data_IF_287361016204
#
_entry.id   IF_287361016204
#
_cell.length_a   1.000
_cell.length_b   1.000
_cell.length_c   1.000
_cell.angle_alpha   90.00
_cell.angle_beta   90.00
_cell.angle_gamma   90.00
#
_symmetry.space_group_name_H-M   'P 1'
#
loop_
_entity.id
_entity.type
_entity.pdbx_description
1 polymer ?
#
# COMPACT_ATOMS: atom_id res chain seq x y z
N UNK A 1 -5.06 9.58 -19.44
CA UNK A 1 -5.57 9.69 -17.90
C UNK A 1 -4.47 9.53 -17.52
N UNK A 2 -3.87 10.64 -16.06
CA UNK A 2 -2.46 10.67 -14.96
C UNK A 2 -3.39 9.69 -14.00
N UNK A 3 -2.40 9.11 -13.58
CA UNK A 3 -2.61 8.91 -12.30
C UNK A 3 -2.11 9.32 -11.46
N UNK A 4 -2.81 9.71 -10.15
CA UNK A 4 -2.40 10.20 -8.72
C UNK A 4 -3.02 10.02 -7.52
N UNK A 5 -2.35 10.06 -6.22
CA UNK A 5 -2.67 9.48 -5.36
C UNK A 5 -2.87 10.78 -4.14
N UNK A 6 -3.93 10.45 -3.13
CA UNK A 6 -3.93 11.18 -2.11
C UNK A 6 -2.27 11.64 -1.57
N UNK A 7 -1.45 11.04 -1.66
CA UNK A 7 -0.12 11.48 -1.11
C UNK A 7 0.91 12.40 -1.70
N UNK A 8 -0.23 12.66 -2.95
CA UNK A 8 0.48 13.22 -4.05
C UNK A 8 0.58 14.99 -3.70
N UNK A 9 -0.81 15.38 -2.80
CA UNK A 9 -1.17 16.38 -2.07
C UNK A 9 -0.29 17.13 -1.45
N UNK A 10 0.12 16.76 -0.32
CA UNK A 10 1.76 17.12 0.38
C UNK A 10 2.99 17.81 -0.25
N UNK A 11 3.54 16.80 -1.84
CA UNK A 11 4.60 17.35 -2.36
C UNK A 11 4.14 18.78 -3.48
N UNK A 12 2.73 18.79 -3.91
CA UNK A 12 2.08 19.44 -4.37
C UNK A 12 2.25 20.87 -4.18
N UNK A 13 1.60 20.73 -2.72
CA UNK A 13 1.48 22.19 -2.04
C UNK A 13 2.83 22.57 -2.02
N UNK A 14 4.00 21.52 -1.67
CA UNK A 14 5.25 22.31 -1.27
C UNK A 14 5.68 22.94 -2.26
N UNK A 15 5.82 22.10 -3.74
CA UNK A 15 6.11 22.78 -5.20
C UNK A 15 5.06 23.73 -5.43
N UNK A 16 3.98 23.89 -5.14
CA UNK A 16 3.02 25.15 -5.49
C UNK A 16 3.66 26.62 -4.88
N UNK A 17 3.45 26.57 -3.04
CA UNK A 17 4.44 27.51 -2.31
C UNK A 17 5.88 27.74 -2.19
N UNK A 18 6.75 26.73 -3.44
CA UNK A 18 8.25 27.05 -3.31
C UNK A 18 8.43 26.46 -2.11
N UNK A 19 8.25 25.70 -1.64
CA UNK A 19 8.96 25.26 -0.28
C UNK A 19 9.60 23.69 -0.11
N UNK A 20 11.08 24.11 0.11
CA UNK A 20 12.19 22.76 -0.06
C UNK A 20 11.73 21.94 1.24
N UNK A 21 11.67 20.98 1.35
CA UNK A 21 11.25 20.35 2.45
C UNK A 21 12.49 19.07 2.48
N UNK A 22 13.57 18.72 3.44
CA UNK A 22 14.64 17.68 3.06
C UNK A 22 13.90 16.49 3.78
N UNK A 23 12.99 15.74 3.40
CA UNK A 23 11.96 14.55 3.36
C UNK A 23 11.79 13.64 2.69
N UNK A 24 12.16 12.36 2.71
CA UNK A 24 11.65 11.06 1.80
C UNK A 24 10.01 11.44 1.84
N UNK A 25 9.64 11.49 0.95
CA UNK A 25 8.45 11.15 0.86
C UNK A 25 8.00 10.36 -0.83
N UNK A 26 6.78 9.11 -0.83
CA UNK A 26 6.46 8.44 -2.00
C UNK A 26 5.41 9.32 -2.83
N UNK A 27 5.32 10.12 -2.45
CA UNK A 27 4.35 11.40 -3.29
C UNK A 27 5.09 12.04 -4.19
N UNK A 28 4.46 12.62 -5.42
CA UNK A 28 5.04 13.05 -6.58
C UNK A 28 4.06 14.23 -6.61
N UNK A 29 4.69 15.96 -7.10
CA UNK A 29 3.53 17.02 -7.56
C UNK A 29 3.25 16.52 -8.42
N UNK A 30 1.75 16.81 -8.53
CA UNK A 30 0.77 16.79 -9.61
C UNK A 30 1.09 18.05 -10.68
N UNK A 31 1.96 19.10 -10.40
CA UNK A 31 2.37 20.42 -11.55
C UNK A 31 2.23 19.81 -12.72
N UNK A 32 3.51 18.95 -12.97
CA UNK A 32 3.70 18.66 -14.29
C UNK A 32 2.19 17.76 -15.11
N UNK A 33 1.41 17.44 -14.31
CA UNK A 33 0.30 16.83 -14.57
C UNK A 33 -0.61 18.37 -15.17
N UNK A 34 -0.64 18.78 -14.29
CA UNK A 34 -1.42 20.22 -14.28
C UNK A 34 -1.28 21.24 -15.09
N UNK A 35 -0.16 21.43 -15.27
CA UNK A 35 0.53 22.53 -16.12
C UNK A 35 1.09 21.94 -17.78
N UNK A 36 1.41 20.43 -17.90
CA UNK A 36 2.40 19.90 -18.82
C UNK A 36 1.39 18.61 -19.62
N UNK A 37 0.40 18.28 -18.89
CA UNK A 37 -0.32 16.66 -19.01
C UNK A 37 0.75 15.98 -19.28
N UNK A 38 1.57 16.10 -18.12
CA UNK A 38 2.62 15.22 -18.00
C UNK A 38 2.43 13.73 -16.84
N UNK A 39 2.61 12.40 -17.24
CA UNK A 39 2.73 11.76 -16.62
C UNK A 39 3.71 11.78 -15.44
N UNK A 40 3.24 11.22 -13.86
CA UNK A 40 4.29 11.21 -13.01
C UNK A 40 4.73 9.88 -12.76
N UNK A 41 3.64 8.68 -12.63
CA UNK A 41 3.69 7.37 -12.54
C UNK A 41 3.05 6.48 -13.78
N UNK A 42 3.72 5.38 -13.73
CA UNK A 42 2.81 4.45 -14.15
C UNK A 42 2.04 3.26 -13.81
N UNK A 43 2.45 3.45 -12.06
CA UNK A 43 1.29 2.69 -11.74
C UNK A 43 0.57 3.49 -10.16
N UNK A 44 -0.48 2.94 -9.33
CA UNK A 44 -0.77 3.67 -8.11
C UNK A 44 -0.97 2.20 -7.19
N UNK A 45 0.11 2.32 -5.83
CA UNK A 45 -0.45 1.35 -5.14
C UNK A 45 -1.37 1.97 -3.94
N UNK A 46 -2.21 1.24 -3.34
CA UNK A 46 -3.60 1.78 -2.68
C UNK A 46 -4.23 0.69 -1.08
N UNK A 47 -4.97 0.96 -0.53
CA UNK A 47 -5.61 -0.02 -0.38
C UNK A 47 -6.05 0.20 1.31
N UNK A 48 -6.73 -0.65 2.29
CA UNK A 48 -7.31 -0.11 3.83
C UNK A 48 -6.36 -1.60 4.49
N UNK A 49 -6.08 -0.69 5.31
CA UNK A 49 -4.99 -1.61 6.47
C UNK A 49 -5.66 -2.98 7.00
N UNK A 50 -4.91 -3.94 6.72
CA UNK A 50 -5.47 -5.07 6.92
C UNK A 50 -6.16 -5.51 5.87
N UNK A 51 -6.91 -4.92 4.93
CA UNK A 51 -7.84 -4.94 3.98
C UNK A 51 -6.95 -5.74 2.33
N UNK A 52 -7.24 -5.56 1.22
CA UNK A 52 -7.01 -5.41 -0.07
C UNK A 52 -5.65 -4.84 0.31
N UNK A 53 -4.52 -5.04 -0.70
CA UNK A 53 -3.53 -4.30 -1.34
C UNK A 53 -3.57 -4.07 -2.89
N UNK A 54 -3.67 -3.13 -3.30
CA UNK A 54 -4.35 -2.94 -4.51
C UNK A 54 -3.32 -1.98 -5.42
N UNK A 55 -3.36 -2.37 -6.64
CA UNK A 55 -2.32 -1.97 -7.88
C UNK A 55 -3.20 -1.70 -9.06
N UNK A 56 -2.81 -0.18 -9.75
CA UNK A 56 -3.36 0.24 -10.89
C UNK A 56 -2.38 0.66 -11.96
N UNK A 57 -2.69 0.42 -13.12
CA UNK A 57 -1.98 1.27 -13.87
C UNK A 57 -2.86 2.08 -15.10
N UNK A 58 -3.70 2.60 -14.41
CA UNK A 58 -4.98 3.01 -15.29
C UNK A 58 -5.90 2.08 -16.52
N UNK A 59 -5.46 1.41 -16.69
CA UNK A 59 -6.51 -0.07 -17.15
C UNK A 59 -6.50 -0.74 -16.52
N UNK A 60 -5.92 -1.54 -15.76
CA UNK A 60 -6.68 -2.67 -15.13
C UNK A 60 -6.53 -2.17 -13.69
N UNK A 61 -7.34 -2.69 -12.35
CA UNK A 61 -7.12 -2.92 -11.06
C UNK A 61 -7.19 -3.58 -10.28
N UNK A 62 -5.95 -4.67 -10.11
CA UNK A 62 -5.69 -5.96 -9.21
C UNK A 62 -5.31 -5.67 -7.91
N UNK A 63 -6.31 -6.33 -7.08
CA UNK A 63 -7.04 -6.36 -5.45
C UNK A 63 -6.30 -7.90 -4.83
N UNK A 64 -4.79 -6.96 -4.49
CA UNK A 64 -4.44 -8.81 -3.63
C UNK A 64 -5.11 -9.09 -1.72
N UNK A 65 -5.48 -10.40 -2.00
CA UNK A 65 -6.23 -10.29 -0.68
C UNK A 65 -5.10 -11.11 -0.13
N UNK A 66 -5.59 -11.42 1.58
CA UNK A 66 -4.62 -12.02 2.26
C UNK A 66 -4.68 -13.92 1.83
N UNK A 67 -3.33 -14.05 2.38
CA UNK A 67 -3.21 -15.50 1.59
C UNK A 67 -4.01 -16.70 2.34
N UNK A 68 -4.52 -16.01 3.84
CA UNK A 68 -5.37 -16.85 4.62
C UNK A 68 -6.20 -16.17 5.33
N UNK A 69 -7.07 -16.92 5.52
CA UNK A 69 -8.23 -16.59 6.38
C UNK A 69 -7.93 -15.62 7.57
N UNK A 70 -7.34 -16.01 8.66
CA UNK A 70 -6.76 -15.59 9.73
C UNK A 70 -6.31 -14.04 9.25
N UNK A 71 -5.76 -13.66 7.98
CA UNK A 71 -5.42 -12.26 7.85
C UNK A 71 -4.27 -12.12 8.53
N UNK A 72 -3.24 -12.89 8.82
CA UNK A 72 -1.89 -12.59 9.87
C UNK A 72 -0.98 -13.27 9.11
N UNK A 73 0.34 -12.69 9.48
CA UNK A 73 0.82 -11.68 10.61
C UNK A 73 0.30 -10.23 10.02
N UNK A 74 0.04 -9.08 11.22
CA UNK A 74 -0.81 -8.05 10.91
C UNK A 74 -0.15 -7.48 11.72
N UNK A 75 0.56 -5.52 11.55
CA UNK A 75 0.78 -5.16 12.87
C UNK A 75 0.49 -3.69 12.50
N UNK A 76 0.45 -2.89 13.81
CA UNK A 76 -0.06 -1.40 13.68
C UNK A 76 1.39 -0.93 14.00
N UNK A 77 1.96 -0.25 13.34
CA UNK A 77 3.17 0.68 13.73
C UNK A 77 3.16 2.04 14.27
N UNK A 78 3.44 2.24 15.21
CA UNK A 78 2.93 3.91 15.89
C UNK A 78 4.15 4.08 16.62
N UNK A 79 4.03 5.64 16.92
CA UNK A 79 5.15 6.29 18.24
C UNK A 79 3.70 6.32 19.23
N UNK A 80 2.71 6.72 19.08
CA UNK A 80 1.40 6.99 19.55
C UNK A 80 0.38 5.82 19.64
N UNK A 81 -0.11 5.33 20.91
CA UNK A 81 -0.71 3.69 21.21
C UNK A 81 -1.93 4.46 20.74
N UNK A 82 -2.56 5.03 20.00
CA UNK A 82 -4.24 5.64 19.74
C UNK A 82 -4.70 5.31 18.47
N UNK A 83 -5.88 4.59 18.65
CA UNK A 83 -7.11 4.53 17.70
C UNK A 83 -8.19 5.92 17.68
N UNK A 84 -9.04 5.44 16.20
CA UNK A 84 -9.89 6.53 16.07
C UNK A 84 -10.50 6.81 17.55
N UNK A 85 -11.01 5.84 18.26
CA UNK A 85 -11.82 6.05 19.83
C UNK A 85 -10.97 5.84 20.92
N UNK A 86 -9.53 6.17 20.63
CA UNK A 86 -9.14 6.82 21.60
C UNK A 86 -7.86 5.75 22.06
N UNK A 87 -7.19 5.81 23.45
CA UNK A 87 -5.98 4.70 23.50
C UNK A 87 -6.10 3.50 23.41
N UNK A 88 -4.80 2.57 22.65
CA UNK A 88 -4.87 1.43 22.78
C UNK A 88 -4.49 0.90 24.22
N UNK A 89 -5.33 0.35 25.21
CA UNK A 89 -5.18 -0.66 26.21
C UNK A 89 -4.68 -1.70 26.03
N UNK A 90 -5.05 -2.16 24.80
CA UNK A 90 -4.35 -3.85 24.53
C UNK A 90 -2.92 -3.40 24.73
N UNK A 91 -1.92 -2.03 24.44
CA UNK A 91 -0.97 -2.02 24.31
C UNK A 91 -0.23 -1.92 25.95
N UNK A 92 -1.22 -1.38 26.82
CA UNK A 92 -0.77 -1.76 28.29
C UNK A 92 -0.87 -2.96 28.73
N UNK A 93 -1.31 -4.17 28.37
CA UNK A 93 -1.12 -5.46 29.15
C UNK A 93 -0.09 -6.57 28.10
N UNK A 94 0.50 -5.87 26.72
CA UNK A 94 1.34 -6.64 25.74
C UNK A 94 2.86 -6.09 26.38
N UNK A 95 3.79 -7.30 26.37
CA UNK A 95 5.28 -7.14 26.17
C UNK A 95 5.32 -6.51 24.64
N UNK A 96 5.88 -5.26 24.51
CA UNK A 96 5.73 -4.26 23.29
C UNK A 96 6.78 -3.99 22.91
N UNK A 97 7.48 -4.57 21.33
CA UNK A 97 8.41 -4.21 21.09
C UNK A 97 8.57 -2.59 20.01
N UNK A 98 9.69 -2.14 20.41
CA UNK A 98 9.85 -1.22 19.50
C UNK A 98 10.61 -1.67 18.23
N UNK A 99 10.42 -1.11 17.55
CA UNK A 99 11.33 -1.97 16.08
C UNK A 99 11.35 -1.05 15.28
N UNK A 100 12.35 -1.19 14.50
CA UNK A 100 13.27 -0.46 12.99
C UNK A 100 12.27 -1.10 11.97
N UNK A 101 11.46 -0.52 10.74
CA UNK A 101 11.10 -1.02 9.94
C UNK A 101 11.58 -0.66 8.47
N UNK A 102 12.81 0.17 8.83
CA UNK A 102 13.86 0.93 8.04
C UNK A 102 12.86 1.91 6.95
N UNK A 103 12.76 2.05 5.67
CA UNK A 103 12.44 3.45 5.25
C UNK A 103 10.17 3.75 5.66
N UNK A 104 10.02 2.62 5.58
CA UNK A 104 8.60 3.02 5.46
C UNK A 104 7.97 3.39 7.31
N UNK A 105 9.23 3.60 7.88
CA UNK A 105 9.09 4.38 8.94
C UNK A 105 10.01 5.56 9.37
N UNK A 106 10.26 5.52 7.71
CA UNK A 106 12.00 7.10 8.02
C UNK A 106 13.10 6.74 8.80
N UNK A 107 13.24 5.42 9.45
CA UNK A 107 14.49 4.44 9.92
C UNK A 107 13.76 4.84 11.56
N UNK A 108 12.67 5.61 11.66
CA UNK A 108 12.59 5.53 13.21
C UNK A 108 11.92 4.38 13.90
N UNK A 109 12.66 4.32 15.42
CA UNK A 109 11.87 3.06 16.32
C UNK A 109 10.37 3.38 16.45
N UNK A 110 9.68 2.09 16.14
CA UNK A 110 8.36 2.57 16.44
C UNK A 110 7.78 1.24 17.18
N UNK A 111 6.50 1.34 17.84
CA UNK A 111 6.03 0.37 18.75
C UNK A 111 5.42 -0.56 17.48
N UNK A 112 5.39 -1.58 17.69
CA UNK A 112 4.77 -2.83 16.69
C UNK A 112 4.17 -3.62 18.00
N UNK A 113 2.45 -3.51 17.15
CA UNK A 113 1.18 -3.91 17.89
C UNK A 113 0.40 -4.29 17.57
N UNK A 114 -0.11 -6.02 17.61
CA UNK A 114 -1.09 -6.76 17.14
C UNK A 114 -1.97 -5.71 16.40
N UNK A 115 -2.38 -5.97 15.04
CA UNK A 115 -3.35 -5.55 14.47
C UNK A 115 -4.36 -6.29 14.56
N UNK A 116 -5.66 -5.27 14.24
CA UNK A 116 -6.95 -6.11 13.96
C UNK A 116 -7.67 -5.47 12.92
N UNK A 117 -8.37 -6.88 12.20
CA UNK A 117 -9.46 -6.31 11.61
C UNK A 117 -10.78 -6.53 11.60
N UNK A 118 -11.70 -6.04 11.56
CA UNK A 118 -13.20 -6.84 11.26
C UNK A 118 -13.72 -7.63 10.28
N UNK A 119 -13.43 -7.26 9.16
CA UNK A 119 -13.25 -8.46 8.10
C UNK A 119 -12.42 -8.32 7.27
N UNK A 120 -12.00 -9.81 7.09
CA UNK A 120 -10.79 -10.16 6.45
C UNK A 120 -11.43 -10.35 4.72
N UNK A 121 -10.37 -10.30 4.16
CA UNK A 121 -10.47 -9.54 2.74
C UNK A 121 -10.45 -11.63 2.29
N UNK A 122 -9.56 -12.09 2.56
CA UNK A 122 -9.58 -13.57 1.95
C UNK A 122 -11.29 -14.06 1.77
N UNK A 123 -12.29 -13.84 2.13
CA UNK A 123 -13.66 -13.98 2.03
C UNK A 123 -13.86 -13.36 0.41
N UNK A 124 -13.38 -12.37 0.05
CA UNK A 124 -13.55 -12.24 -1.07
C UNK A 124 -12.81 -12.47 -2.19
N UNK A 125 -11.21 -13.17 -1.77
CA UNK A 125 -10.39 -13.89 -2.70
C UNK A 125 -9.63 -12.49 -3.44
N UNK A 126 -8.99 -12.55 -4.08
CA UNK A 126 -8.43 -11.64 -5.65
C UNK A 126 -9.16 -11.32 -6.33
N UNK A 127 -9.18 -9.94 -6.52
CA UNK A 127 -10.08 -9.16 -7.67
C UNK A 127 -9.12 -8.62 -8.85
N UNK A 128 -9.59 -8.68 -10.15
CA UNK A 128 -8.93 -8.31 -11.15
C UNK A 128 -9.84 -7.75 -12.32
N UNK A 129 -10.21 -6.32 -12.46
CA UNK A 129 -10.97 -5.73 -13.40
C UNK A 129 -10.01 -5.06 -14.86
N UNK A 130 -10.53 -5.22 -15.66
CA UNK A 130 -10.10 -4.12 -16.42
C UNK A 130 -11.09 -2.80 -16.74
N UNK A 131 -10.49 -1.55 -15.74
CA UNK A 131 -11.63 -0.78 -15.40
C UNK A 131 -11.52 0.36 -17.14
N UNK A 132 -10.96 -0.12 -17.99
CA UNK A 132 -11.08 0.59 -18.98
C UNK A 132 -12.16 0.54 -19.66
N UNK A 133 -12.75 -1.26 -19.79
CA UNK A 133 -13.29 -1.76 -20.69
C UNK A 133 -14.72 -2.46 -20.05
N UNK A 134 -14.96 -2.36 -18.49
CA UNK A 134 -15.33 -2.54 -17.51
C UNK A 134 -15.16 -2.04 -15.96
N UNK A 135 -16.14 -0.21 -16.30
CA UNK A 135 -16.05 0.41 -15.48
C UNK A 135 -16.88 0.38 -13.97
N UNK A 136 -17.49 -0.31 -14.54
CA UNK A 136 -18.61 -0.61 -13.09
C UNK A 136 -17.95 -1.96 -12.59
N UNK A 137 -16.27 -2.68 -13.21
CA UNK A 137 -15.90 -3.81 -12.47
C UNK A 137 -16.98 -4.89 -12.15
N UNK A 138 -17.93 -5.50 -13.11
CA UNK A 138 -18.86 -6.41 -12.79
C UNK A 138 -18.28 -7.84 -13.61
N UNK A 139 -17.11 -7.70 -13.60
CA UNK A 139 -16.28 -8.85 -14.93
C UNK A 139 -14.96 -9.52 -14.03
N UNK A 140 -14.83 -9.88 -12.91
CA UNK A 140 -13.44 -10.50 -12.11
C UNK A 140 -13.07 -11.60 -13.09
N UNK A 141 -11.61 -10.94 -13.59
CA UNK A 141 -10.46 -11.58 -14.31
C UNK A 141 -10.13 -12.27 -13.39
N UNK A 142 -9.65 -12.64 -12.23
CA UNK A 142 -8.79 -12.90 -11.07
C UNK A 142 -8.45 -14.55 -11.58
N UNK A 143 -9.27 -14.92 -12.21
CA UNK A 143 -8.99 -16.46 -12.43
C UNK A 143 -8.12 -16.26 -14.15
N UNK A 144 -7.46 -15.16 -14.94
CA UNK A 144 -6.49 -15.23 -15.81
C UNK A 144 -5.28 -14.90 -15.10
N UNK A 145 -4.48 -16.08 -15.03
CA UNK A 145 -3.23 -16.40 -14.17
C UNK A 145 -1.76 -15.43 -14.71
N UNK A 146 -2.12 -14.91 -16.13
CA UNK A 146 -1.12 -13.79 -16.90
C UNK A 146 -1.27 -12.74 -16.41
N UNK A 147 -2.18 -12.33 -16.23
CA UNK A 147 -2.51 -10.53 -15.97
C UNK A 147 -2.11 -10.22 -14.43
N UNK A 148 -2.90 -11.55 -13.84
CA UNK A 148 -2.77 -11.33 -11.90
C UNK A 148 -0.94 -11.73 -12.08
N UNK A 149 -0.53 -12.50 -12.50
CA UNK A 149 1.22 -12.59 -12.79
C UNK A 149 1.73 -11.37 -12.68
N UNK A 150 0.99 -10.38 -13.75
CA UNK A 150 1.99 -9.13 -14.15
C UNK A 150 1.49 -7.99 -12.80
N UNK A 151 0.57 -7.91 -12.94
CA UNK A 151 0.04 -7.22 -11.49
C UNK A 151 0.79 -7.28 -9.95
N UNK A 152 1.00 -8.83 -9.87
CA UNK A 152 2.09 -9.03 -8.38
C UNK A 152 2.97 -8.74 -8.71
N UNK A 153 3.78 -8.76 -9.71
CA UNK A 153 5.05 -8.15 -10.03
C UNK A 153 4.81 -6.70 -9.80
N UNK A 154 4.25 -6.00 -10.99
CA UNK A 154 3.99 -4.48 -10.38
C UNK A 154 3.64 -4.54 -9.35
N UNK A 155 2.37 -4.95 -8.40
CA UNK A 155 2.75 -4.82 -6.12
C UNK A 155 3.54 -4.78 -6.29
N UNK A 156 4.39 -6.00 -5.79
CA UNK A 156 5.56 -6.33 -5.24
C UNK A 156 6.84 -5.00 -5.71
N UNK A 157 7.46 -4.68 -6.86
CA UNK A 157 7.88 -3.99 -6.96
C UNK A 157 7.38 -2.38 -6.28
N UNK A 158 6.36 -1.85 -6.55
CA UNK A 158 5.76 -0.87 -5.85
C UNK A 158 6.20 -1.25 -4.31
N UNK A 159 6.01 -2.19 -3.74
CA UNK A 159 5.36 -2.19 -2.12
C UNK A 159 7.60 -2.49 -2.08
N UNK A 160 8.19 -2.81 -2.38
CA UNK A 160 9.57 -2.88 -1.96
C UNK A 160 10.02 -1.22 -2.55
N UNK A 161 9.55 -0.58 -2.92
CA UNK A 161 9.71 0.71 -3.27
C UNK A 161 9.07 1.67 -1.91
N UNK A 162 8.03 1.39 -1.56
CA UNK A 162 7.58 2.17 -0.49
C UNK A 162 7.93 1.68 0.82
N UNK A 163 8.78 0.64 0.89
CA UNK A 163 9.58 -0.31 1.85
C UNK A 163 8.95 -1.10 2.65
N UNK A 164 7.66 -1.37 2.54
CA UNK A 164 6.50 -2.01 3.26
C UNK A 164 7.25 -3.32 3.91
N UNK A 165 6.74 -3.29 5.11
CA UNK A 165 7.49 -4.74 6.39
C UNK A 165 7.66 -6.10 5.37
N UNK A 166 8.16 -6.74 5.57
CA UNK A 166 8.10 -8.41 5.34
C UNK A 166 6.83 -8.95 5.79
N UNK A 167 6.04 -8.75 7.11
CA UNK A 167 5.31 -9.12 7.25
C UNK A 167 3.85 -8.92 6.27
N UNK A 168 4.03 -8.11 5.55
CA UNK A 168 2.57 -7.55 4.91
C UNK A 168 2.98 -8.52 3.38
N UNK A 169 4.02 -8.70 2.91
CA UNK A 169 4.34 -10.03 1.75
C UNK A 169 4.07 -11.07 2.71
N UNK A 170 4.49 -11.66 3.50
CA UNK A 170 3.82 -13.21 4.45
C UNK A 170 2.24 -12.88 4.07
N UNK A 171 1.11 -12.39 4.96
CA UNK A 171 -0.02 -11.88 4.99
C UNK A 171 -0.48 -11.79 3.32
N UNK A 172 0.02 -11.45 2.55
CA UNK A 172 -0.88 -11.51 0.68
C UNK A 172 -0.26 -12.76 0.52
N UNK A 173 0.85 -13.27 1.03
CA UNK A 173 1.27 -14.95 0.30
C UNK A 173 2.13 -14.49 -0.95
N UNK A 174 2.94 -13.39 -1.31
CA UNK A 174 3.73 -13.44 -1.88
C UNK A 174 5.52 -13.22 -1.78
N UNK A 175 6.39 -13.07 -2.63
CA UNK A 175 7.28 -13.75 -2.41
C UNK A 175 8.33 -11.80 -2.78
N UNK A 176 8.89 -11.68 -2.38
CA UNK A 176 9.98 -10.32 -2.59
C UNK A 176 11.11 -10.17 -2.65
N UNK A 177 11.94 -11.64 -2.58
CA UNK A 177 13.45 -12.08 -2.68
C UNK A 177 13.81 -12.36 -4.07
N UNK A 178 13.43 -12.08 -4.95
CA UNK A 178 13.85 -11.63 -6.48
C UNK A 178 13.67 -10.07 -6.76
N UNK A 179 13.21 -9.35 -5.97
CA UNK A 179 13.55 -7.71 -6.28
C UNK A 179 14.62 -7.23 -4.82
N UNK A 180 14.43 -7.85 -3.71
CA UNK A 180 15.95 -7.11 -3.29
C UNK A 180 17.20 -7.67 -3.71
N UNK A 181 17.77 -7.67 -4.51
CA UNK A 181 18.86 -7.70 -5.11
C UNK A 181 19.20 -6.65 -6.17
N UNK A 182 18.45 -6.17 -6.43
CA UNK A 182 18.68 -4.53 -7.10
C UNK A 182 19.22 -3.17 -6.62
#
# INVERSE_FOLDING_TARGET
MSLAQTIDISPTLLDFFNVSVDMDMDGKSLTPIIKEDKDIRETALFGVHGGHVNITDGEYVYMKSSATNENVPLYEYTLMPTRMRGYMSDVLNEDIEMVNIGRFSNNMKVLKVQGKTYVSPYKFGDLLFNVKEDVEQNNNLASNKEIVNKYKELMIREMVKVGAPEEQYIRLGLDNNELNTI
#
